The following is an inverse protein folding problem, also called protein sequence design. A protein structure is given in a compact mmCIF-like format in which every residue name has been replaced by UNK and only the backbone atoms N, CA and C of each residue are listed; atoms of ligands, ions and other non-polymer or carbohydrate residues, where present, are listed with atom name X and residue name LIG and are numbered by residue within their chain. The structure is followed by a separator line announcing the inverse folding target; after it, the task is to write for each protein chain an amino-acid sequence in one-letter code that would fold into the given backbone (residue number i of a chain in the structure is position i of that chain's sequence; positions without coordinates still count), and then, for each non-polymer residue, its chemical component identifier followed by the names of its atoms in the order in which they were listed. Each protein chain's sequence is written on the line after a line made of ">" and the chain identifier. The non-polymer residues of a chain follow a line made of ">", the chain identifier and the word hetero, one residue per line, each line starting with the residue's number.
data_IF_634306612795
#
_entry.id   IF_634306612795
#
_cell.length_a   1.000
_cell.length_b   1.000
_cell.length_c   1.000
_cell.angle_alpha   90.00
_cell.angle_beta   90.00
_cell.angle_gamma   90.00
#
_symmetry.space_group_name_H-M   'P 1'
#
loop_
_entity.id
_entity.type
_entity.pdbx_description
1 polymer ?
#
# COMPACT_ATOMS: atom_id res chain seq x y z
N UNK A 1 -29.54 51.16 -39.79
CA UNK A 1 -27.92 51.28 -39.47
C UNK A 1 -27.54 49.85 -39.36
N UNK A 2 -28.43 48.76 -39.56
CA UNK A 2 -27.30 47.64 -39.86
C UNK A 2 -26.96 46.69 -41.10
N UNK A 3 -27.97 47.17 -42.41
CA UNK A 3 -27.63 46.62 -43.29
C UNK A 3 -26.12 46.50 -43.92
N UNK A 4 -25.89 48.44 -43.75
CA UNK A 4 -24.15 48.98 -44.31
C UNK A 4 -23.09 48.07 -43.75
N UNK A 5 -23.35 47.38 -42.03
CA UNK A 5 -22.44 46.64 -41.62
C UNK A 5 -21.92 45.30 -42.72
N UNK A 6 -22.85 44.76 -42.56
CA UNK A 6 -22.97 43.19 -43.31
C UNK A 6 -22.41 42.94 -44.61
N UNK A 7 -22.65 44.03 -45.18
CA UNK A 7 -21.79 44.00 -46.86
C UNK A 7 -20.62 44.28 -47.01
N UNK A 8 -20.49 45.43 -46.06
CA UNK A 8 -18.85 45.67 -45.78
C UNK A 8 -17.69 44.36 -45.04
N UNK A 9 -18.21 44.00 -44.11
CA UNK A 9 -17.72 43.08 -43.84
C UNK A 9 -17.49 41.85 -44.29
N UNK A 10 -18.43 41.27 -45.51
CA UNK A 10 -18.57 40.31 -46.50
C UNK A 10 -17.80 40.68 -47.66
N UNK A 11 -17.41 41.70 -48.07
CA UNK A 11 -16.50 42.30 -48.92
C UNK A 11 -14.83 42.41 -48.14
N UNK A 12 -14.61 42.57 -46.92
CA UNK A 12 -13.05 42.02 -46.13
C UNK A 12 -13.11 40.69 -46.51
N UNK A 13 -14.07 40.04 -46.06
CA UNK A 13 -13.50 38.25 -45.52
C UNK A 13 -13.10 37.81 -47.50
N UNK A 14 -13.88 38.24 -48.62
CA UNK A 14 -13.62 37.81 -49.69
C UNK A 14 -12.49 38.32 -50.27
N UNK A 15 -11.66 39.13 -49.63
CA UNK A 15 -10.63 40.30 -50.82
C UNK A 15 -9.43 39.29 -49.60
N UNK A 16 -9.70 38.57 -48.77
CA UNK A 16 -8.59 37.51 -48.11
C UNK A 16 -8.04 36.75 -48.70
N UNK A 17 -7.55 36.16 -48.79
CA UNK A 17 -6.58 35.05 -48.78
C UNK A 17 -7.11 33.44 -47.96
N UNK A 18 -7.24 32.53 -48.73
CA UNK A 18 -7.75 31.23 -48.08
C UNK A 18 -7.09 31.18 -46.92
N UNK A 19 -5.97 30.60 -47.08
CA UNK A 19 -4.96 30.74 -45.55
C UNK A 19 -5.01 31.91 -44.52
N UNK A 20 -5.24 32.90 -44.44
CA UNK A 20 -5.40 33.97 -43.85
C UNK A 20 -7.05 34.06 -42.99
N UNK A 21 -7.72 33.72 -43.74
CA UNK A 21 -9.16 33.49 -43.40
C UNK A 21 -9.28 32.22 -41.64
N UNK A 22 -8.93 31.01 -42.87
CA UNK A 22 -8.84 29.70 -42.32
C UNK A 22 -7.81 30.24 -40.49
N UNK A 23 -6.23 31.08 -40.65
CA UNK A 23 -5.86 31.71 -39.55
C UNK A 23 -6.36 32.17 -38.31
N UNK A 24 -7.40 33.08 -39.31
CA UNK A 24 -8.64 33.80 -38.31
C UNK A 24 -9.32 33.14 -37.43
N UNK A 25 -10.05 32.22 -38.39
CA UNK A 25 -10.89 31.01 -37.86
C UNK A 25 -10.24 30.54 -36.47
N UNK A 26 -9.39 30.12 -36.66
CA UNK A 26 -8.10 28.98 -36.29
C UNK A 26 -8.05 29.98 -34.51
N UNK A 27 -7.63 31.10 -34.73
CA UNK A 27 -7.46 32.10 -33.49
C UNK A 27 -8.61 32.91 -33.09
N UNK A 28 -10.10 32.35 -33.38
CA UNK A 28 -11.55 32.82 -32.62
C UNK A 28 -11.86 31.38 -32.11
N UNK A 29 -11.03 30.31 -32.60
CA UNK A 29 -11.72 29.04 -32.08
C UNK A 29 -10.47 28.62 -30.51
N UNK A 30 -9.63 29.07 -31.00
CA UNK A 30 -8.25 28.85 -29.27
C UNK A 30 -8.52 30.03 -28.45
N UNK A 31 -8.91 31.63 -28.73
CA UNK A 31 -9.97 32.33 -27.98
C UNK A 31 -10.80 31.72 -27.39
N UNK A 32 -11.75 31.46 -27.58
CA UNK A 32 -13.55 30.95 -27.09
C UNK A 32 -12.95 29.39 -25.67
N UNK A 33 -11.64 28.72 -26.45
CA UNK A 33 -11.56 27.80 -25.55
C UNK A 33 -10.90 27.98 -24.05
N UNK A 34 -10.44 29.32 -24.11
CA UNK A 34 -9.61 30.15 -22.48
C UNK A 34 -10.56 30.44 -21.54
N UNK A 35 -11.21 29.17 -21.07
CA UNK A 35 -11.42 29.18 -20.05
C UNK A 35 -11.00 29.60 -18.25
N UNK A 36 -11.15 30.97 -18.49
CA UNK A 36 -10.64 31.34 -16.97
C UNK A 36 -11.35 30.91 -15.90
N UNK A 37 -10.01 30.89 -14.98
CA UNK A 37 -10.40 30.96 -13.36
C UNK A 37 -11.11 29.43 -12.50
N UNK A 38 -9.80 28.68 -12.59
CA UNK A 38 -10.19 27.80 -11.49
C UNK A 38 -9.29 28.43 -10.07
N UNK A 39 -9.60 29.13 -9.08
CA UNK A 39 -8.78 29.88 -8.22
C UNK A 39 -8.74 28.44 -7.40
N UNK A 40 -7.16 28.11 -7.30
CA UNK A 40 -6.58 27.62 -6.26
C UNK A 40 -6.90 27.86 -4.95
N UNK A 41 -7.84 27.00 -4.35
CA UNK A 41 -8.21 27.24 -2.58
C UNK A 41 -6.98 27.05 -1.93
N UNK A 42 -6.53 28.04 -1.27
CA UNK A 42 -5.49 27.93 -0.33
C UNK A 42 -6.14 27.83 0.85
N UNK A 43 -6.82 26.47 0.67
CA UNK A 43 -6.60 25.83 2.29
C UNK A 43 -5.06 25.26 2.60
N UNK A 44 -4.50 25.55 3.24
CA UNK A 44 -3.07 25.51 3.77
C UNK A 44 -3.18 23.93 4.70
N UNK A 45 -2.74 23.21 4.68
CA UNK A 45 -2.95 21.86 4.71
C UNK A 45 -2.71 21.74 6.25
N UNK A 46 -3.71 21.21 7.08
CA UNK A 46 -4.10 21.15 8.41
C UNK A 46 -2.91 19.73 8.48
N UNK A 47 -1.63 20.14 9.12
CA UNK A 47 -0.78 19.34 9.40
C UNK A 47 -1.06 18.91 10.68
N UNK A 48 -1.63 17.13 10.79
CA UNK A 48 -1.90 16.60 12.12
C UNK A 48 -0.48 16.18 12.45
N UNK A 49 -0.05 16.85 13.40
CA UNK A 49 1.57 16.51 14.42
C UNK A 49 0.96 15.12 15.31
N UNK A 50 0.99 14.03 15.49
CA UNK A 50 0.96 12.88 16.34
C UNK A 50 2.06 13.61 17.37
N UNK A 51 1.81 14.24 18.27
CA UNK A 51 2.75 14.64 19.72
C UNK A 51 2.48 13.40 20.69
N UNK A 52 2.73 12.25 20.47
CA UNK A 52 2.70 10.90 21.35
C UNK A 52 4.36 10.74 21.18
N UNK A 53 4.63 10.20 23.04
CA UNK A 53 6.07 9.55 22.50
C UNK A 53 6.11 8.55 21.30
N UNK A 54 6.91 8.71 20.16
CA UNK A 54 7.23 8.00 19.27
C UNK A 54 8.50 6.83 20.41
N UNK A 55 7.49 5.97 21.06
CA UNK A 55 8.17 4.59 21.59
C UNK A 55 9.32 4.72 20.31
N UNK A 56 10.48 4.60 20.39
CA UNK A 56 11.77 3.48 19.56
C UNK A 56 11.01 2.47 19.96
N UNK A 57 10.11 1.81 18.85
CA UNK A 57 9.42 0.42 18.69
C UNK A 57 10.65 -0.22 18.68
N UNK A 58 11.48 -0.60 19.75
CA UNK A 58 12.44 -2.00 20.09
C UNK A 58 10.83 -2.63 19.31
N UNK A 59 11.58 -3.16 17.76
CA UNK A 59 11.06 -3.54 16.93
C UNK A 59 9.80 -5.13 17.75
N UNK A 60 8.88 -4.54 17.59
CA UNK A 60 8.01 -5.51 18.48
C UNK A 60 7.87 -6.92 17.63
N UNK A 61 8.53 -7.61 17.94
CA UNK A 61 8.89 -9.09 17.20
C UNK A 61 8.47 -9.80 18.79
N UNK A 62 6.97 -10.59 18.35
CA UNK A 62 6.78 -11.68 18.97
C UNK A 62 7.61 -12.80 18.88
N UNK A 63 7.66 -13.77 19.50
CA UNK A 63 8.16 -15.12 19.59
C UNK A 63 7.13 -15.73 18.69
N UNK A 64 7.47 -16.61 17.19
CA UNK A 64 6.63 -17.53 16.39
C UNK A 64 6.78 -18.80 16.90
N UNK A 65 6.38 -20.01 17.32
CA UNK A 65 6.23 -21.08 17.59
C UNK A 65 5.32 -21.93 16.07
N UNK A 66 6.31 -22.65 15.32
CA UNK A 66 5.73 -23.01 14.45
C UNK A 66 5.39 -24.42 15.09
N UNK A 67 4.61 -25.27 15.24
CA UNK A 67 4.15 -26.88 15.31
C UNK A 67 4.10 -27.68 14.25
N UNK A 68 4.45 -28.30 13.93
CA UNK A 68 2.83 -29.82 13.63
C UNK A 68 3.04 -30.79 14.56
N UNK A 69 2.64 -31.76 13.65
CA UNK A 69 2.36 -33.26 14.69
C UNK A 69 3.63 -34.42 15.13
N UNK A 70 4.48 -33.56 14.41
CA UNK A 70 6.11 -34.00 14.65
C UNK A 70 7.32 -33.50 14.71
N UNK A 71 7.11 -32.26 14.48
CA UNK A 71 8.46 -31.34 14.38
C UNK A 71 7.65 -29.70 15.09
N UNK A 72 8.57 -29.57 15.92
CA UNK A 72 8.21 -27.78 16.84
C UNK A 72 9.53 -27.05 16.06
N UNK A 73 9.28 -25.59 15.90
CA UNK A 73 10.71 -24.62 16.04
C UNK A 73 10.05 -23.21 16.28
N UNK A 74 10.84 -22.38 17.00
CA UNK A 74 11.18 -21.25 17.55
C UNK A 74 11.98 -20.00 16.77
N UNK A 75 11.08 -19.20 16.39
CA UNK A 75 11.53 -18.31 15.37
C UNK A 75 10.77 -16.76 15.57
N UNK A 76 11.93 -15.91 15.22
CA UNK A 76 11.89 -14.14 15.22
C UNK A 76 10.45 -14.01 14.24
N UNK A 77 10.00 -13.11 14.38
CA UNK A 77 8.84 -12.30 13.55
C UNK A 77 9.38 -12.01 12.13
N UNK A 78 10.19 -11.49 12.24
CA UNK A 78 11.24 -10.74 11.32
C UNK A 78 11.95 -11.89 10.32
N UNK A 79 12.27 -12.91 10.90
CA UNK A 79 12.88 -14.26 10.05
C UNK A 79 11.77 -14.61 9.38
N UNK A 80 10.35 -14.48 10.17
CA UNK A 80 9.18 -15.36 9.50
C UNK A 80 8.38 -14.56 8.27
N UNK A 81 8.96 -13.25 8.66
CA UNK A 81 8.34 -12.57 7.54
C UNK A 81 8.82 -12.68 6.36
N UNK A 82 10.11 -12.52 5.63
CA UNK A 82 11.12 -12.53 4.76
C UNK A 82 10.12 -14.21 4.14
N UNK A 83 10.25 -15.48 4.93
CA UNK A 83 9.68 -16.32 4.60
C UNK A 83 7.94 -16.55 4.10
N UNK A 84 7.94 -16.90 2.77
CA UNK A 84 6.41 -16.94 2.56
C UNK A 84 6.32 -18.07 2.86
N UNK A 85 5.48 -18.55 3.82
CA UNK A 85 4.94 -19.75 4.54
C UNK A 85 3.38 -19.59 3.59
N UNK A 86 3.00 -20.82 2.82
CA UNK A 86 1.45 -21.40 2.35
C UNK A 86 0.68 -21.01 3.76
N UNK A 87 -0.52 -20.04 3.35
CA UNK A 87 -1.42 -20.08 4.01
C UNK A 87 -2.29 -21.33 4.27
N UNK A 88 -2.43 -22.07 3.20
CA UNK A 88 -3.18 -23.18 3.15
C UNK A 88 -2.58 -24.46 4.20
N UNK A 89 -1.18 -24.42 4.25
CA UNK A 89 -0.47 -25.41 5.27
C UNK A 89 -0.73 -25.18 6.91
N UNK A 90 -1.45 -23.68 7.02
CA UNK A 90 -1.77 -23.58 8.47
C UNK A 90 -3.00 -24.52 8.66
N UNK A 91 -3.08 -24.79 9.96
CA UNK A 91 -4.29 -25.52 10.66
C UNK A 91 -4.96 -24.75 11.43
N UNK A 92 -4.43 -24.65 12.44
CA UNK A 92 -4.48 -23.36 13.23
C UNK A 92 -3.32 -22.32 13.96
N UNK A 93 -4.21 -21.26 14.40
CA UNK A 93 -3.30 -20.24 14.97
C UNK A 93 -3.82 -19.86 16.72
N UNK A 94 -2.76 -19.51 17.55
CA UNK A 94 -3.21 -19.04 18.95
C UNK A 94 -1.84 -18.16 19.16
N UNK A 95 -2.73 -16.89 19.54
CA UNK A 95 -2.30 -15.75 20.50
C UNK A 95 -2.24 -15.64 21.64
N UNK A 96 -0.91 -15.61 22.29
CA UNK A 96 -0.33 -15.80 23.50
C UNK A 96 0.01 -14.13 24.41
N UNK A 97 -0.69 -13.72 25.30
CA UNK A 97 -0.88 -12.32 24.90
C UNK A 97 -0.27 -11.82 26.76
N UNK A 98 0.84 -11.02 27.40
CA UNK A 98 1.12 -10.63 28.55
C UNK A 98 1.47 -11.19 28.86
N UNK A 99 1.31 -11.40 30.39
CA UNK A 99 2.13 -12.18 31.69
C UNK A 99 1.90 -13.90 31.06
N UNK A 100 0.72 -14.16 30.52
CA UNK A 100 0.85 -15.64 30.29
C UNK A 100 2.23 -15.93 28.89
N UNK A 101 2.54 -15.07 28.03
CA UNK A 101 3.27 -15.29 27.20
C UNK A 101 4.69 -15.29 27.65
N UNK A 102 4.86 -14.20 28.64
CA UNK A 102 6.11 -13.95 29.23
C UNK A 102 6.14 -15.68 30.61
N UNK A 103 5.13 -16.11 31.06
CA UNK A 103 5.17 -17.29 31.80
C UNK A 103 5.38 -18.46 31.30
N UNK A 104 4.95 -19.23 29.86
CA UNK A 104 5.63 -19.55 29.02
C UNK A 104 6.81 -19.63 28.52
N UNK A 105 7.47 -18.48 27.85
CA UNK A 105 8.72 -18.23 26.69
C UNK A 105 9.47 -17.17 27.53
N UNK A 106 9.08 -17.04 28.69
CA UNK A 106 10.21 -16.08 29.68
C UNK A 106 10.06 -14.89 29.40
N UNK A 107 11.66 -13.87 28.81
CA UNK A 107 11.84 -12.78 28.06
C UNK A 107 11.31 -12.87 26.57
N UNK A 108 11.40 -14.24 25.88
CA UNK A 108 11.11 -13.91 24.17
C UNK A 108 9.79 -13.85 24.41
N UNK A 109 8.82 -13.99 25.25
CA UNK A 109 7.73 -13.80 25.10
C UNK A 109 6.99 -12.16 26.04
N UNK A 110 7.95 -11.40 26.17
CA UNK A 110 7.54 -9.97 26.79
C UNK A 110 7.00 -9.22 25.53
N UNK A 111 7.08 -9.43 23.90
CA UNK A 111 6.35 -9.09 23.00
C UNK A 111 5.10 -9.50 22.22
N UNK A 112 5.23 -10.80 23.44
CA UNK A 112 3.83 -11.84 23.10
C UNK A 112 4.22 -13.15 22.05
N UNK A 113 3.37 -14.18 21.86
CA UNK A 113 4.14 -14.89 21.80
C UNK A 113 2.98 -15.66 20.30
N UNK A 114 3.20 -16.01 19.46
CA UNK A 114 2.29 -16.46 18.47
C UNK A 114 2.52 -18.15 18.01
N UNK A 115 1.47 -18.85 18.12
CA UNK A 115 1.84 -20.25 17.75
C UNK A 115 0.59 -20.87 16.63
N UNK A 116 1.51 -21.23 15.79
CA UNK A 116 1.09 -21.49 14.55
C UNK A 116 0.83 -23.27 14.57
N UNK A 117 -0.19 -24.28 14.53
CA UNK A 117 -0.05 -24.98 14.18
C UNK A 117 -0.11 -25.37 12.41
N UNK A 118 0.42 -26.21 12.20
CA UNK A 118 0.24 -26.96 10.81
C UNK A 118 -0.37 -28.02 10.26
N UNK A 119 -1.39 -28.54 9.23
CA UNK A 119 -2.02 -29.36 9.11
C UNK A 119 -0.94 -30.78 8.95
N UNK A 120 -1.29 -31.83 9.25
CA UNK A 120 -0.28 -32.82 9.12
C UNK A 120 0.60 -33.36 7.38
N UNK A 121 1.75 -33.89 8.03
CA UNK A 121 2.57 -33.99 6.48
C UNK A 121 2.80 -32.65 6.07
N UNK A 122 2.75 -31.38 6.06
CA UNK A 122 2.53 -29.84 5.12
C UNK A 122 4.10 -29.66 5.86
N UNK A 123 4.68 -30.06 6.47
CA UNK A 123 6.20 -29.72 7.46
C UNK A 123 6.86 -29.79 6.09
N UNK A 124 6.60 -30.77 5.05
CA UNK A 124 7.86 -30.73 4.11
C UNK A 124 7.71 -30.08 2.66
N UNK A 125 6.63 -29.43 2.86
CA UNK A 125 6.30 -28.23 2.02
C UNK A 125 6.93 -26.68 2.47
N UNK A 126 7.40 -26.85 3.34
CA UNK A 126 8.44 -25.38 4.16
C UNK A 126 9.23 -24.86 3.19
N UNK A 127 10.15 -23.58 3.56
CA UNK A 127 11.58 -23.71 3.16
C UNK A 127 12.14 -24.79 3.95
N UNK A 128 13.41 -24.79 2.97
CA UNK A 128 14.31 -25.95 3.75
C UNK A 128 15.48 -25.52 4.84
N UNK A 129 14.69 -23.51 5.29
CA UNK A 129 16.00 -23.15 6.10
C UNK A 129 15.21 -23.33 7.72
N UNK A 130 13.50 -23.49 7.03
CA UNK A 130 12.90 -23.58 8.35
C UNK A 130 12.85 -24.67 9.04
N UNK A 131 13.13 -25.57 7.84
CA UNK A 131 12.80 -27.18 8.16
C UNK A 131 13.97 -27.58 9.26
N UNK A 132 15.30 -27.46 8.49
CA UNK A 132 16.50 -27.49 9.40
C UNK A 132 16.60 -26.85 10.69
N UNK A 133 15.63 -25.52 11.07
CA UNK A 133 15.31 -25.44 12.43
C UNK A 133 14.28 -25.55 13.20
N UNK A 134 13.42 -26.45 12.87
CA UNK A 134 12.23 -27.42 13.61
C UNK A 134 12.96 -28.95 13.62
N UNK A 135 12.48 -28.79 15.42
CA UNK A 135 13.52 -29.74 15.97
C UNK A 135 12.15 -31.43 16.05
N UNK A 136 12.72 -32.07 16.03
CA UNK A 136 10.95 -33.17 16.01
C UNK A 136 10.87 -33.28 17.85
N UNK A 137 9.55 -33.53 17.97
CA UNK A 137 8.83 -33.72 18.98
C UNK A 137 8.91 -35.06 19.70
N UNK A 138 9.22 -35.50 18.69
CA UNK A 138 9.28 -37.39 19.06
C UNK A 138 10.20 -38.05 18.32
N UNK A 139 11.25 -38.39 18.86
CA UNK A 139 12.20 -39.47 19.31
C UNK A 139 13.87 -38.96 19.62
#
# INVERSE_FOLDING_TARGET
>A
MSFIASTFLVRIFNQMDKLKIILLFALLVVGANSVFAQSESKTSPVIITLDGPTRSIEEINPLVILSSDEYQGRFRFDILKQTKINPETIDSMNVIRGEEAIKQFGEFGKNGAIQIYLKENTYKDLPKEIQKLMVKIKE
#
